data_IF_704587798793
#
_entry.id   IF_704587798793
#
_cell.length_a   1.000
_cell.length_b   1.000
_cell.length_c   1.000
_cell.angle_alpha   90.00
_cell.angle_beta   90.00
_cell.angle_gamma   90.00
#
_symmetry.space_group_name_H-M   'P 1'
#
loop_
_entity.id
_entity.type
_entity.pdbx_description
1 polymer ?
#
# COMPACT_ATOMS: atom_id res chain seq x y z
N UNK A 1 -15.30 -53.56 -1.09
CA UNK A 1 -14.91 -53.65 -2.13
C UNK A 1 -13.86 -54.19 -2.04
N UNK A 2 -12.83 -54.70 -2.80
CA UNK A 2 -11.24 -55.02 -2.79
C UNK A 2 -11.11 -54.08 -3.41
N UNK A 3 -10.07 -52.79 -3.14
CA UNK A 3 -9.32 -52.38 -3.90
C UNK A 3 -7.81 -52.95 -3.86
N UNK A 4 -7.26 -53.43 -5.02
CA UNK A 4 -5.92 -53.51 -4.93
C UNK A 4 -5.59 -52.81 -6.19
N UNK A 5 -4.48 -52.14 -5.87
CA UNK A 5 -3.64 -51.06 -7.00
C UNK A 5 -2.84 -51.78 -7.59
N UNK A 6 -3.05 -52.46 -8.62
CA UNK A 6 -2.54 -52.42 -9.95
C UNK A 6 -2.42 -51.98 -10.97
N UNK A 7 -1.29 -51.68 -11.62
CA UNK A 7 -1.48 -51.45 -13.40
C UNK A 7 -1.92 -52.76 -14.53
N UNK A 8 -3.45 -52.35 -14.32
CA UNK A 8 -3.96 -52.80 -15.71
C UNK A 8 -3.35 -52.02 -16.85
N UNK A 9 -3.11 -52.52 -18.13
CA UNK A 9 -3.18 -52.06 -19.44
C UNK A 9 -4.31 -51.43 -20.00
N UNK A 10 -5.39 -50.72 -20.10
CA UNK A 10 -6.23 -50.06 -20.18
C UNK A 10 -7.40 -49.22 -19.54
N UNK A 11 -7.68 -48.99 -18.70
CA UNK A 11 -8.88 -47.96 -18.08
C UNK A 11 -8.26 -47.39 -16.45
N UNK A 12 -8.52 -46.13 -16.28
CA UNK A 12 -7.88 -45.85 -14.81
C UNK A 12 -9.16 -45.39 -14.11
N UNK A 13 -10.39 -45.35 -14.31
CA UNK A 13 -11.47 -45.21 -14.09
C UNK A 13 -12.34 -45.49 -13.41
N UNK A 14 -12.35 -46.98 -12.96
CA UNK A 14 -12.96 -48.09 -12.20
C UNK A 14 -12.29 -48.98 -11.12
N UNK A 15 -12.82 -49.33 -9.67
CA UNK A 15 -12.07 -50.11 -9.63
C UNK A 15 -12.47 -51.69 -9.66
N UNK A 16 -11.41 -52.36 -9.76
CA UNK A 16 -12.00 -53.94 -9.45
C UNK A 16 -12.81 -54.31 -8.68
N UNK A 17 -13.30 -55.09 -9.11
CA UNK A 17 -14.59 -55.38 -7.69
C UNK A 17 -14.44 -57.31 -7.51
N UNK A 18 -13.39 -57.95 -6.93
CA UNK A 18 -12.60 -59.42 -6.89
C UNK A 18 -12.86 -58.52 -5.31
N UNK A 19 -14.01 -60.56 -4.88
CA UNK A 19 -13.59 -60.96 -3.62
C UNK A 19 -12.49 -61.49 -2.97
N UNK A 20 -12.87 -61.75 -1.89
CA UNK A 20 -12.03 -62.12 -0.71
C UNK A 20 -11.47 -63.62 -0.96
N UNK A 21 -12.12 -64.48 -1.57
CA UNK A 21 -11.68 -66.61 -2.37
C UNK A 21 -11.19 -65.82 -3.43
N UNK A 22 -11.22 -64.93 -4.28
CA UNK A 22 -10.75 -64.79 -5.71
C UNK A 22 -9.71 -64.15 -5.36
N UNK A 23 -9.44 -63.15 -4.58
CA UNK A 23 -7.76 -62.48 -4.33
C UNK A 23 -6.69 -63.88 -3.84
N UNK A 24 -7.28 -64.31 -2.14
CA UNK A 24 -7.12 -65.65 -1.95
C UNK A 24 -6.12 -66.42 -3.27
N UNK A 25 -6.83 -66.66 -4.03
CA UNK A 25 -6.52 -67.87 -4.83
C UNK A 25 -5.42 -67.02 -6.41
N UNK A 26 -5.77 -65.81 -6.44
CA UNK A 26 -4.23 -64.97 -7.04
C UNK A 26 -3.41 -64.56 -6.54
N UNK A 27 -3.29 -64.36 -4.89
CA UNK A 27 -2.14 -64.68 -4.63
C UNK A 27 -1.32 -65.83 -4.41
N UNK A 28 -2.37 -67.26 -4.27
CA UNK A 28 -1.51 -68.56 -4.48
C UNK A 28 -0.28 -68.89 -5.46
N UNK A 29 -0.71 -68.06 -7.07
CA UNK A 29 -0.25 -68.17 -7.85
C UNK A 29 0.87 -67.50 -7.83
N UNK A 30 1.34 -66.33 -7.17
CA UNK A 30 2.52 -65.32 -7.79
C UNK A 30 2.99 -65.32 -6.18
N UNK A 31 4.20 -65.86 -6.73
CA UNK A 31 5.30 -66.46 -5.47
C UNK A 31 5.84 -65.25 -4.96
N UNK A 32 5.81 -64.07 -5.46
CA UNK A 32 6.36 -62.81 -4.45
C UNK A 32 5.68 -61.61 -3.54
N UNK A 33 4.60 -62.21 -2.73
CA UNK A 33 3.87 -60.97 -2.47
C UNK A 33 3.19 -61.86 -1.47
N UNK A 34 3.09 -60.68 -0.12
CA UNK A 34 2.34 -60.75 1.25
C UNK A 34 1.20 -60.00 0.67
N UNK A 35 0.35 -59.93 0.99
CA UNK A 35 -1.06 -59.10 0.67
C UNK A 35 -1.88 -58.37 1.93
N UNK A 36 -2.04 -57.43 1.59
CA UNK A 36 -3.08 -56.21 2.13
C UNK A 36 -4.14 -55.65 1.69
N UNK A 37 -5.58 -56.79 2.23
CA UNK A 37 -7.05 -56.77 1.41
C UNK A 37 -7.56 -54.81 2.11
N UNK A 38 -8.14 -54.59 1.82
CA UNK A 38 -9.21 -53.08 2.28
C UNK A 38 -10.16 -53.87 1.92
N UNK A 39 -11.42 -53.47 2.62
CA UNK A 39 -12.60 -54.07 2.87
C UNK A 39 -13.38 -52.41 2.55
N UNK A 40 -13.40 -51.67 1.82
CA UNK A 40 -14.45 -50.43 2.34
C UNK A 40 -16.29 -51.05 1.87
N UNK A 41 -17.39 -50.81 2.48
CA UNK A 41 -18.88 -50.87 2.25
C UNK A 41 -19.28 -49.39 2.46
N UNK A 42 -19.95 -49.56 1.56
CA UNK A 42 -20.59 -48.34 1.08
C UNK A 42 -21.94 -48.79 1.42
N UNK A 43 -22.62 -48.35 2.22
CA UNK A 43 -24.12 -48.19 2.55
C UNK A 43 -24.84 -48.38 1.16
N UNK A 44 -25.74 -49.24 0.92
CA UNK A 44 -27.02 -49.26 -0.63
C UNK A 44 -27.27 -48.02 -0.70
N UNK A 45 -27.35 -47.19 -1.26
CA UNK A 45 -28.38 -45.86 -1.15
C UNK A 45 -29.94 -45.92 -1.41
N UNK A 46 -30.84 -45.96 -1.00
CA UNK A 46 -32.13 -45.68 -0.36
C UNK A 46 -32.26 -44.58 -0.76
N UNK A 47 -33.19 -43.58 -2.04
CA UNK A 47 -33.27 -42.39 -2.60
C UNK A 47 -33.62 -41.36 -1.38
N UNK A 48 -32.99 -40.51 -1.79
CA UNK A 48 -33.43 -39.31 -0.92
C UNK A 48 -31.86 -39.10 0.10
N UNK A 49 -30.84 -37.65 -0.30
CA UNK A 49 -29.68 -36.89 0.46
C UNK A 49 -28.86 -37.60 0.31
N UNK A 50 -27.37 -37.17 -0.45
CA UNK A 50 -26.01 -37.56 -0.31
C UNK A 50 -25.74 -36.50 0.65
N UNK A 51 -25.38 -37.10 1.86
CA UNK A 51 -24.77 -36.32 3.24
C UNK A 51 -23.84 -37.50 3.56
N UNK A 52 -22.52 -37.00 3.52
CA UNK A 52 -21.18 -37.88 3.54
C UNK A 52 -21.65 -39.04 4.18
N UNK A 53 -21.82 -40.02 3.98
CA UNK A 53 -21.78 -41.27 4.46
C UNK A 53 -20.62 -42.04 5.39
N UNK A 54 -20.94 -42.50 6.68
CA UNK A 54 -19.53 -42.69 6.91
C UNK A 54 -19.38 -44.36 6.37
N UNK A 55 -18.14 -44.54 6.07
CA UNK A 55 -18.11 -46.09 5.21
C UNK A 55 -17.21 -46.55 5.97
N UNK A 56 -18.07 -47.59 6.54
CA UNK A 56 -16.92 -48.94 7.32
C UNK A 56 -15.91 -49.48 6.51
N UNK A 57 -15.12 -49.10 6.69
CA UNK A 57 -13.44 -49.69 6.34
C UNK A 57 -12.99 -50.77 7.18
N UNK A 58 -12.70 -51.99 7.07
CA UNK A 58 -11.86 -53.10 7.43
C UNK A 58 -10.74 -53.07 6.45
N UNK A 59 -9.81 -53.68 7.61
CA UNK A 59 -8.16 -54.20 6.59
C UNK A 59 -8.06 -55.50 7.00
N UNK A 60 -7.27 -56.50 6.31
CA UNK A 60 -7.12 -58.13 6.72
C UNK A 60 -6.19 -58.13 5.90
N UNK A 61 -5.41 -58.55 6.83
CA UNK A 61 -3.38 -59.20 6.18
C UNK A 61 -3.77 -60.99 5.83
N UNK A 62 -3.01 -61.24 4.91
CA UNK A 62 -2.94 -62.61 4.86
C UNK A 62 -1.67 -62.37 3.93
N UNK A 63 -0.82 -63.91 4.70
CA UNK A 63 0.06 -64.80 4.56
C UNK A 63 0.19 -65.62 3.85
N UNK A 64 1.11 -66.20 3.36
CA UNK A 64 0.89 -67.94 2.42
C UNK A 64 1.08 -68.34 3.54
N UNK A 65 0.12 -69.80 3.71
CA UNK A 65 -0.15 -70.80 4.51
C UNK A 65 -0.71 -70.73 5.59
N UNK A 66 -1.09 -69.24 5.87
CA UNK A 66 -2.42 -69.23 6.58
C UNK A 66 -3.73 -69.56 6.42
N UNK A 67 -4.59 -70.41 7.04
CA UNK A 67 -6.06 -71.27 6.81
C UNK A 67 -6.69 -70.09 6.59
N UNK A 68 -6.99 -68.74 6.85
CA UNK A 68 -8.28 -67.35 6.67
C UNK A 68 -7.26 -66.11 6.41
N UNK A 69 -7.31 -64.96 5.84
CA UNK A 69 -7.50 -63.57 6.06
C UNK A 69 -7.86 -63.59 7.85
N UNK A 70 -6.75 -62.78 7.94
CA UNK A 70 -7.00 -61.98 9.58
C UNK A 70 -7.21 -60.55 9.54
N UNK A 71 -7.83 -60.02 10.28
CA UNK A 71 -8.25 -58.74 10.64
C UNK A 71 -7.41 -57.63 11.49
N UNK A 72 -6.97 -56.64 10.67
CA UNK A 72 -5.84 -56.03 11.20
C UNK A 72 -6.57 -54.31 11.30
N UNK A 73 -6.24 -53.95 12.21
CA UNK A 73 -6.51 -52.56 12.92
C UNK A 73 -5.20 -51.37 12.40
N UNK A 74 -5.36 -51.09 11.27
CA UNK A 74 -4.34 -49.84 11.28
C UNK A 74 -4.21 -48.83 12.13
N UNK A 75 -2.72 -48.46 12.61
CA UNK A 75 -1.91 -47.41 13.36
C UNK A 75 -2.43 -46.27 12.06
N UNK A 76 -3.77 -45.13 11.86
CA UNK A 76 -3.81 -44.27 11.03
C UNK A 76 -3.16 -42.68 11.33
N UNK A 77 -1.58 -42.94 10.57
CA UNK A 77 -0.78 -42.17 10.68
C UNK A 77 -1.55 -40.84 9.56
N UNK A 78 -2.64 -39.69 10.56
CA UNK A 78 -3.05 -38.28 9.26
C UNK A 78 -1.75 -37.84 8.71
N UNK A 79 -1.20 -38.11 8.16
CA UNK A 79 -0.48 -37.43 6.58
C UNK A 79 -0.75 -36.75 5.94
N UNK A 80 -0.41 -35.07 6.24
CA UNK A 80 -1.01 -33.80 5.58
C UNK A 80 -1.70 -33.80 3.81
N UNK A 81 -2.56 -33.61 3.30
CA UNK A 81 -2.70 -33.68 2.15
C UNK A 81 -1.52 -32.86 1.52
N UNK A 82 -1.31 -33.70 0.16
CA UNK A 82 -0.07 -33.27 -0.76
C UNK A 82 -0.45 -32.05 -1.64
N UNK A 83 -0.31 -31.06 -0.77
CA UNK A 83 0.06 -29.97 -1.98
C UNK A 83 0.92 -29.76 -3.00
N UNK A 84 0.68 -29.34 -4.26
CA UNK A 84 1.20 -29.66 -5.29
C UNK A 84 2.59 -28.35 -4.86
N UNK A 85 3.92 -28.86 -6.14
CA UNK A 85 4.98 -27.99 -5.83
C UNK A 85 4.55 -26.74 -5.10
N UNK A 86 5.32 -26.38 -3.94
CA UNK A 86 5.57 -25.24 -3.10
C UNK A 86 6.34 -24.11 -3.72
N UNK A 87 6.44 -23.22 -3.78
CA UNK A 87 7.76 -22.67 -4.10
C UNK A 87 8.29 -22.28 -2.97
N UNK A 88 10.00 -22.62 -3.11
CA UNK A 88 10.32 -22.71 -1.91
C UNK A 88 10.90 -21.36 -1.09
N UNK A 89 10.75 -20.98 0.02
CA UNK A 89 10.93 -20.18 0.86
C UNK A 89 12.25 -20.00 1.26
N UNK A 90 12.42 -18.49 1.00
CA UNK A 90 14.34 -18.05 1.42
C UNK A 90 14.50 -17.33 2.81
N UNK A 91 13.12 -16.43 3.12
CA UNK A 91 13.38 -16.07 3.78
C UNK A 91 11.84 -15.07 3.82
N UNK A 92 12.38 -14.97 5.53
CA UNK A 92 10.59 -13.89 6.26
C UNK A 92 11.05 -12.53 6.58
N UNK A 93 10.17 -11.64 6.20
CA UNK A 93 10.19 -10.18 6.61
C UNK A 93 9.06 -10.21 7.36
N UNK A 94 9.24 -9.94 8.84
CA UNK A 94 8.33 -9.78 9.52
C UNK A 94 7.97 -8.25 10.59
N UNK A 95 6.86 -7.71 10.45
CA UNK A 95 6.82 -6.01 10.60
C UNK A 95 6.53 -6.50 12.58
N UNK A 96 7.44 -5.94 13.08
CA UNK A 96 7.05 -5.71 15.11
C UNK A 96 6.19 -5.27 14.75
N UNK A 97 5.62 -4.13 14.69
CA UNK A 97 4.04 -3.35 15.10
C UNK A 97 3.11 -4.16 14.87
N UNK A 98 3.08 -5.15 13.34
CA UNK A 98 1.84 -6.06 13.16
C UNK A 98 2.06 -7.01 14.21
N UNK A 99 2.88 -7.71 15.09
CA UNK A 99 3.61 -8.28 15.93
C UNK A 99 2.50 -8.17 17.10
N UNK A 100 3.09 -7.10 17.54
CA UNK A 100 2.75 -5.90 18.45
C UNK A 100 1.07 -6.18 18.86
N UNK A 101 0.69 -5.70 17.87
CA UNK A 101 -1.12 -5.38 17.68
C UNK A 101 -1.19 -6.73 17.49
N UNK A 102 -0.66 -7.76 17.04
CA UNK A 102 -1.82 -9.46 17.11
C UNK A 102 -1.67 -10.14 18.29
N UNK A 103 -0.72 -9.78 19.28
CA UNK A 103 -0.49 -10.39 20.78
C UNK A 103 -1.62 -9.19 21.64
N UNK A 104 -1.84 -7.73 21.01
CA UNK A 104 -2.56 -7.06 21.82
C UNK A 104 -3.91 -7.10 21.17
N UNK A 105 -4.80 -7.43 20.15
CA UNK A 105 -5.88 -7.95 19.63
C UNK A 105 -6.72 -9.55 20.46
N UNK A 106 -5.55 -10.40 20.34
CA UNK A 106 -5.57 -12.07 20.70
C UNK A 106 -6.27 -12.76 19.64
N UNK A 107 -5.96 -12.01 18.74
CA UNK A 107 -6.49 -13.17 17.03
C UNK A 107 -5.12 -13.03 16.03
N UNK A 108 -4.85 -13.18 14.87
CA UNK A 108 -5.09 -14.73 14.93
C UNK A 108 -3.95 -15.67 14.87
N UNK A 109 -3.43 -16.77 14.43
CA UNK A 109 -2.37 -17.75 14.99
C UNK A 109 -1.90 -18.22 13.52
N UNK A 110 -3.07 -17.16 12.57
CA UNK A 110 -2.51 -17.70 11.10
C UNK A 110 -2.76 -16.29 9.83
N UNK A 111 -1.58 -15.65 9.27
CA UNK A 111 -1.71 -14.86 8.81
C UNK A 111 -0.97 -14.95 7.49
N UNK A 112 -1.71 -14.03 6.38
CA UNK A 112 -1.01 -14.29 5.30
C UNK A 112 0.08 -13.30 4.45
N UNK A 113 1.33 -13.65 4.55
CA UNK A 113 2.40 -13.05 4.02
C UNK A 113 2.37 -12.81 1.97
N UNK A 114 3.21 -12.41 1.31
CA UNK A 114 3.10 -11.77 0.48
C UNK A 114 4.61 -12.33 -0.07
N UNK A 115 4.19 -13.60 -1.09
CA UNK A 115 5.71 -14.26 -1.89
C UNK A 115 6.31 -13.58 -2.94
N UNK A 116 7.57 -13.10 -3.12
CA UNK A 116 8.53 -12.17 -3.52
C UNK A 116 8.88 -13.15 -4.82
N UNK A 117 9.23 -13.31 -6.53
CA UNK A 117 9.98 -13.86 -7.48
C UNK A 117 11.04 -14.10 -6.68
N UNK A 118 11.95 -13.73 -5.50
CA UNK A 118 13.34 -13.92 -5.08
C UNK A 118 13.15 -14.88 -4.47
N UNK A 119 12.18 -15.65 -4.10
CA UNK A 119 11.36 -16.06 -2.52
C UNK A 119 11.49 -15.81 -1.18
N UNK A 120 11.51 -14.52 -0.98
CA UNK A 120 11.05 -13.56 0.49
C UNK A 120 9.47 -13.93 0.65
N UNK A 121 9.06 -14.20 1.54
CA UNK A 121 8.07 -13.77 2.32
C UNK A 121 8.00 -12.66 2.95
N UNK A 122 6.88 -11.32 3.09
CA UNK A 122 6.83 -10.31 3.57
C UNK A 122 5.68 -10.57 4.05
N UNK A 123 5.21 -10.60 5.61
CA UNK A 123 4.53 -10.20 6.62
C UNK A 123 4.57 -8.30 7.20
N UNK A 124 3.78 -7.98 6.36
CA UNK A 124 3.84 -6.69 6.86
C UNK A 124 2.86 -5.67 6.92
N UNK A 125 2.26 -4.69 7.33
CA UNK A 125 1.54 -4.13 7.80
C UNK A 125 1.00 -3.02 6.71
N UNK A 126 -0.48 -3.01 6.33
CA UNK A 126 -0.86 -2.65 4.73
C UNK A 126 -0.49 -3.25 3.14
N UNK A 127 0.19 -3.73 3.47
CA UNK A 127 1.14 -4.34 2.10
C UNK A 127 -0.59 -5.42 1.38
N UNK A 128 -0.11 -5.08 0.15
CA UNK A 128 -1.10 -5.85 -0.88
C UNK A 128 -0.88 -6.54 -1.12
N UNK A 129 -1.78 -8.31 -1.23
CA UNK A 129 -1.19 -10.05 -1.06
C UNK A 129 -1.55 -9.95 -2.96
N UNK A 130 -0.31 -10.51 -3.00
CA UNK A 130 -0.59 -10.58 -4.61
C UNK A 130 -0.36 -12.20 -5.03
N UNK A 131 0.41 -12.81 -4.15
CA UNK A 131 1.23 -14.08 -3.96
C UNK A 131 1.00 -14.50 -2.65
N UNK A 132 -0.30 -14.90 -2.09
CA UNK A 132 -0.54 -15.58 -0.78
C UNK A 132 0.07 -16.54 -0.26
N UNK A 133 1.00 -16.03 0.81
CA UNK A 133 1.74 -18.07 1.55
C UNK A 133 0.98 -17.52 2.63
N UNK A 134 0.35 -18.72 3.45
CA UNK A 134 -0.53 -18.78 5.01
C UNK A 134 0.54 -19.61 5.85
N UNK A 135 1.01 -18.39 6.58
CA UNK A 135 2.02 -18.95 8.26
C UNK A 135 1.49 -18.90 9.23
N UNK A 136 1.39 -20.06 10.00
CA UNK A 136 1.24 -19.82 11.55
C UNK A 136 2.01 -19.50 12.26
N UNK A 137 1.31 -19.05 12.91
CA UNK A 137 2.42 -17.90 14.04
C UNK A 137 1.66 -18.25 15.56
N UNK A 138 2.61 -18.91 16.19
CA UNK A 138 3.15 -19.38 17.74
C UNK A 138 3.63 -18.31 18.81
N UNK A 139 2.94 -18.36 19.52
CA UNK A 139 3.94 -17.12 20.72
C UNK A 139 4.45 -17.79 22.16
N UNK A 140 5.44 -17.85 22.17
CA UNK A 140 6.23 -18.69 23.38
C UNK A 140 7.04 -17.71 24.27
N UNK A 141 6.80 -18.46 25.74
CA UNK A 141 7.44 -17.41 26.59
C UNK A 141 9.13 -17.71 26.44
N UNK A 142 9.13 -19.02 26.61
CA UNK A 142 11.02 -19.37 26.70
C UNK A 142 11.46 -19.97 24.80
N UNK A 143 12.54 -19.95 24.82
CA UNK A 143 13.37 -20.22 23.33
C UNK A 143 13.46 -21.37 23.25
N UNK A 144 12.62 -22.56 24.13
CA UNK A 144 12.63 -23.84 23.65
C UNK A 144 11.40 -24.53 23.52
N UNK A 145 11.19 -24.76 22.14
CA UNK A 145 9.75 -25.32 22.14
C UNK A 145 10.54 -26.68 20.74
N UNK A 146 9.84 -27.91 21.44
CA UNK A 146 9.67 -28.92 20.17
C UNK A 146 8.52 -28.68 19.83
N UNK A 147 8.62 -28.25 18.05
CA UNK A 147 7.27 -28.03 17.40
C UNK A 147 7.09 -29.40 16.74
N UNK A 148 6.05 -29.96 17.22
CA UNK A 148 5.09 -30.80 16.53
C UNK A 148 4.39 -30.55 15.24
N UNK A 149 4.53 -30.85 14.71
CA UNK A 149 3.76 -30.21 12.65
C UNK A 149 2.56 -31.23 12.75
N UNK A 150 2.19 -32.15 13.33
CA UNK A 150 1.47 -33.38 12.89
C UNK A 150 -0.20 -32.84 12.55
N UNK A 151 -0.20 -31.01 12.45
CA UNK A 151 -1.42 -30.78 11.54
C UNK A 151 -1.71 -29.56 11.18
N UNK A 152 -0.25 -29.14 10.59
CA UNK A 152 -0.35 -27.44 10.42
C UNK A 152 -1.05 -28.19 8.63
N UNK A 153 -2.12 -26.88 8.29
CA UNK A 153 -2.46 -26.69 6.73
C UNK A 153 -1.68 -25.60 6.20
N UNK A 154 -0.97 -24.81 6.79
CA UNK A 154 -0.06 -23.42 6.71
C UNK A 154 1.39 -23.70 5.92
N UNK A 155 1.75 -22.93 5.20
CA UNK A 155 3.00 -23.01 3.91
C UNK A 155 4.48 -22.74 4.55
N UNK A 156 4.15 -21.98 5.63
CA UNK A 156 4.77 -21.74 6.81
C UNK A 156 4.77 -21.67 8.35
N UNK A 157 5.70 -22.11 9.27
CA UNK A 157 5.57 -21.98 10.60
C UNK A 157 6.72 -21.22 11.01
N UNK A 158 6.12 -20.20 12.17
CA UNK A 158 6.60 -19.13 12.47
C UNK A 158 6.57 -18.94 14.13
N UNK A 159 7.98 -18.97 15.09
CA UNK A 159 7.73 -19.33 16.19
C UNK A 159 8.27 -17.82 16.70
N UNK A 160 6.99 -17.11 17.56
CA UNK A 160 7.69 -15.74 17.95
C UNK A 160 8.08 -15.64 19.90
N UNK A 161 8.92 -15.57 20.06
CA UNK A 161 9.34 -14.95 21.70
C UNK A 161 9.61 -14.02 21.94
N UNK A 162 9.44 -13.80 23.40
CA UNK A 162 9.45 -12.58 24.01
C UNK A 162 9.88 -12.45 25.40
N UNK A 163 11.63 -12.17 25.06
CA UNK A 163 12.30 -12.19 26.43
C UNK A 163 12.59 -10.82 26.63
N UNK A 164 12.62 -10.38 27.90
CA UNK A 164 13.46 -9.44 28.02
C UNK A 164 12.51 -7.99 27.25
N UNK A 165 11.18 -7.53 26.85
CA UNK A 165 10.70 -6.74 26.29
C UNK A 165 11.55 -6.93 24.74
N UNK A 166 12.19 -7.71 24.14
CA UNK A 166 13.07 -7.97 23.28
C UNK A 166 11.88 -9.18 22.49
N UNK A 167 11.82 -9.01 21.45
CA UNK A 167 10.93 -10.18 20.16
C UNK A 167 11.94 -10.61 19.50
N UNK A 168 12.14 -11.84 19.39
CA UNK A 168 13.04 -13.21 18.59
C UNK A 168 12.05 -13.90 17.95
N UNK A 169 12.24 -14.14 16.66
CA UNK A 169 11.22 -15.26 15.55
C UNK A 169 11.90 -16.12 14.70
N UNK A 170 11.42 -17.07 14.97
CA UNK A 170 12.40 -18.56 13.91
C UNK A 170 10.92 -18.55 12.87
N UNK A 171 11.38 -19.42 12.10
CA UNK A 171 10.51 -19.98 10.94
C UNK A 171 10.79 -21.39 10.02
N UNK A 172 9.85 -22.19 9.89
CA UNK A 172 9.86 -23.26 8.99
C UNK A 172 9.30 -23.39 7.93
N UNK A 173 9.26 -24.01 6.86
CA UNK A 173 8.34 -23.80 5.70
C UNK A 173 8.82 -26.04 5.89
N UNK A 174 7.80 -26.24 5.61
CA UNK A 174 7.57 -28.15 5.11
C UNK A 174 7.43 -28.35 3.89
N UNK A 175 8.82 -29.24 3.80
CA UNK A 175 8.78 -29.75 2.40
C UNK A 175 8.29 -30.79 2.24
N UNK A 176 6.98 -30.70 0.88
CA UNK A 176 5.62 -31.86 0.73
C UNK A 176 6.53 -32.78 0.38
N UNK A 177 7.73 -32.62 -0.05
CA UNK A 177 8.46 -34.02 -0.59
C UNK A 177 9.21 -34.56 -0.08
N UNK A 178 9.17 -34.61 1.35
CA UNK A 178 10.01 -35.11 1.97
C UNK A 178 9.68 -34.79 3.70
N UNK A 179 8.59 -34.36 3.77
CA UNK A 179 7.68 -34.43 5.15
C UNK A 179 8.62 -33.34 5.96
N UNK A 180 9.90 -33.28 5.52
CA UNK A 180 10.86 -32.58 6.80
C UNK A 180 10.36 -31.01 6.82
N UNK A 181 10.54 -30.10 8.10
CA UNK A 181 10.79 -28.66 7.78
C UNK A 181 12.14 -28.09 7.75
N UNK A 182 12.12 -27.46 7.28
CA UNK A 182 13.80 -26.62 6.51
C UNK A 182 13.39 -25.20 7.24
N UNK A 183 14.50 -24.98 8.04
CA UNK A 183 14.41 -23.67 9.16
C UNK A 183 14.90 -22.32 7.78
N UNK A 184 14.28 -21.50 8.14
CA UNK A 184 14.16 -20.13 6.92
C UNK A 184 14.60 -19.03 7.84
N UNK A 185 14.97 -18.35 7.22
CA UNK A 185 16.12 -17.05 8.00
C UNK A 185 14.53 -15.82 7.65
N UNK A 186 15.00 -15.32 9.56
CA UNK A 186 14.20 -14.70 9.64
C UNK A 186 14.39 -12.78 9.48
N UNK A 187 13.76 -11.99 9.13
CA UNK A 187 14.39 -10.31 9.78
C UNK A 187 13.05 -9.56 10.43
N UNK A 188 13.41 -9.46 11.72
CA UNK A 188 12.09 -8.70 12.24
C UNK A 188 12.43 -7.36 11.43
N UNK A 189 11.59 -6.33 11.02
CA UNK A 189 11.06 -5.04 10.67
C UNK A 189 10.84 -4.33 11.31
N UNK A 190 11.82 -3.29 12.15
CA UNK A 190 10.74 -2.11 12.34
C UNK A 190 10.74 -0.89 11.62
N UNK A 191 9.46 -1.00 11.18
CA UNK A 191 9.05 0.21 10.65
C UNK A 191 9.50 1.49 10.86
N UNK A 192 9.55 1.77 11.76
CA UNK A 192 9.19 3.04 12.89
C UNK A 192 10.39 3.74 12.00
N UNK A 193 11.50 3.11 12.78
CA UNK A 193 13.03 3.13 12.59
C UNK A 193 13.65 3.01 11.04
N UNK A 194 13.65 1.74 11.11
CA UNK A 194 14.19 1.78 9.47
C UNK A 194 13.80 2.49 8.39
N UNK A 195 12.43 2.50 8.40
CA UNK A 195 12.38 3.83 6.85
C UNK A 195 12.93 4.68 6.46
N UNK A 196 13.42 5.44 7.68
CA UNK A 196 13.99 6.59 7.79
C UNK A 196 15.45 6.71 8.11
N UNK A 197 15.99 5.59 8.32
CA UNK A 197 17.60 5.49 8.77
C UNK A 197 18.65 5.91 7.68
N UNK A 198 17.96 6.31 6.12
CA UNK A 198 19.02 7.20 5.50
C UNK A 198 18.18 8.47 5.78
N UNK A 199 17.58 8.80 6.66
CA UNK A 199 17.05 10.01 6.65
C UNK A 199 18.09 11.08 7.79
N UNK A 200 18.33 10.09 8.90
CA UNK A 200 18.79 10.02 10.18
C UNK A 200 19.25 11.36 10.39
N UNK A 201 20.95 11.22 9.81
CA UNK A 201 21.83 12.21 10.54
C UNK A 201 21.36 13.95 9.88
N UNK A 202 20.13 14.60 9.29
CA UNK A 202 19.15 15.40 8.76
C UNK A 202 18.64 15.78 10.16
N UNK A 203 18.27 15.38 10.71
CA UNK A 203 17.13 15.58 11.43
C UNK A 203 15.56 16.14 11.48
N UNK A 204 15.28 15.62 9.81
CA UNK A 204 14.46 16.19 9.22
C UNK A 204 13.11 15.42 9.25
N UNK A 205 13.00 14.28 10.35
CA UNK A 205 11.71 13.58 10.39
C UNK A 205 11.41 14.18 11.69
N UNK A 206 12.18 13.89 12.49
CA UNK A 206 11.97 14.41 14.15
C UNK A 206 10.79 15.79 14.11
N UNK A 207 11.35 16.58 12.96
CA UNK A 207 11.03 18.02 12.85
C UNK A 207 9.86 18.27 12.13
N UNK A 208 9.37 17.21 11.39
CA UNK A 208 8.63 17.31 10.40
C UNK A 208 7.09 16.10 10.90
N UNK A 209 7.55 15.26 11.85
CA UNK A 209 6.36 14.18 12.60
C UNK A 209 4.92 14.93 13.02
N UNK A 210 5.12 15.46 13.73
CA UNK A 210 3.85 16.64 14.30
C UNK A 210 3.53 17.33 13.52
N UNK A 211 4.05 17.72 12.22
CA UNK A 211 3.64 18.66 11.19
C UNK A 211 2.26 18.11 10.59
N UNK A 212 0.83 19.17 10.33
CA UNK A 212 0.14 18.35 10.03
C UNK A 212 -0.07 19.45 8.35
N UNK A 213 -0.10 18.44 6.77
CA UNK A 213 -0.42 19.45 5.98
C UNK A 213 -1.47 19.20 5.23
N UNK A 214 -2.52 20.04 4.43
CA UNK A 214 -3.64 19.88 3.81
C UNK A 214 -2.87 19.67 1.93
N UNK A 215 -3.35 19.08 1.50
CA UNK A 215 -3.31 18.69 0.12
C UNK A 215 -4.74 19.66 -0.94
N UNK A 216 -4.67 20.68 -1.53
CA UNK A 216 -6.07 20.62 -2.70
C UNK A 216 -5.70 20.58 -3.91
N UNK A 217 -6.45 19.45 -3.90
CA UNK A 217 -6.11 18.87 -5.69
C UNK A 217 -4.89 18.14 -5.55
N UNK A 218 -5.14 16.89 -6.35
CA UNK A 218 -4.57 15.34 -6.28
C UNK A 218 -4.20 14.88 -8.12
N UNK A 219 -4.26 16.13 -8.72
CA UNK A 219 -3.69 15.33 -9.86
C UNK A 219 -2.21 15.57 -10.12
N UNK A 220 -1.79 15.58 -10.82
CA UNK A 220 -0.45 15.39 -11.34
C UNK A 220 0.56 15.77 -10.23
N UNK A 221 0.62 17.20 -9.92
CA UNK A 221 1.27 17.52 -9.34
C UNK A 221 1.11 17.54 -7.69
N UNK A 222 -0.10 17.27 -7.32
CA UNK A 222 -0.51 17.10 -6.22
C UNK A 222 -0.47 15.98 -5.25
N UNK A 223 -0.48 14.92 -6.31
CA UNK A 223 -0.15 13.38 -5.98
C UNK A 223 1.08 13.10 -5.57
N UNK A 224 2.20 13.88 -6.53
CA UNK A 224 3.56 13.46 -6.61
C UNK A 224 4.22 14.36 -5.18
N UNK A 225 3.44 15.04 -5.27
CA UNK A 225 3.96 15.83 -3.92
C UNK A 225 3.73 15.32 -2.64
N UNK A 226 2.57 14.65 -2.53
CA UNK A 226 1.59 13.98 -1.32
C UNK A 226 2.73 12.56 -1.11
N UNK A 227 3.46 12.22 -2.12
CA UNK A 227 4.38 10.97 -1.76
C UNK A 227 5.56 11.67 -1.52
N UNK A 228 6.00 12.89 -2.10
CA UNK A 228 7.51 13.33 -1.49
C UNK A 228 7.42 13.56 -0.24
N UNK A 229 6.44 14.20 0.34
CA UNK A 229 6.39 14.74 1.84
C UNK A 229 6.59 13.59 2.58
N UNK A 230 5.41 12.12 2.39
CA UNK A 230 5.25 11.32 3.28
C UNK A 230 7.33 10.99 3.62
N UNK A 231 7.67 10.79 2.04
CA UNK A 231 9.05 10.38 2.03
C UNK A 231 9.83 11.36 2.93
N UNK A 232 9.45 12.26 3.01
CA UNK A 232 10.02 13.35 4.16
C UNK A 232 10.26 12.75 5.41
N UNK A 233 9.10 12.08 5.92
CA UNK A 233 8.59 12.05 7.35
C UNK A 233 7.79 12.79 7.60
N UNK A 234 6.76 13.48 7.14
CA UNK A 234 5.51 13.93 7.21
C UNK A 234 4.75 12.79 7.34
N UNK A 235 3.70 13.09 8.45
CA UNK A 235 2.81 11.28 8.68
C UNK A 235 1.05 12.23 8.70
N UNK A 236 0.97 13.45 8.83
CA UNK A 236 -0.06 13.69 9.20
C UNK A 236 -0.85 15.05 7.77
N UNK A 237 -1.66 13.86 7.23
CA UNK A 237 -2.47 14.58 5.36
C UNK A 237 -3.44 14.68 5.82
N UNK A 238 -4.60 16.01 4.68
CA UNK A 238 -5.22 16.07 4.68
C UNK A 238 -5.42 16.02 3.37
N UNK A 239 -6.09 15.28 2.40
CA UNK A 239 -6.08 15.15 1.13
C UNK A 239 -7.31 15.60 0.84
N UNK A 240 -7.69 16.35 -0.27
CA UNK A 240 -8.84 17.50 -1.07
C UNK A 240 -8.92 16.95 -2.43
N UNK A 241 -9.53 15.88 -2.94
CA UNK A 241 -10.16 16.20 -4.53
C UNK A 241 -11.35 15.42 -4.67
N UNK A 242 -12.33 16.24 -5.44
CA UNK A 242 -13.47 15.86 -5.69
C UNK A 242 -13.59 14.59 -7.17
N UNK A 243 -12.14 14.66 -7.74
CA UNK A 243 -12.51 13.41 -9.12
C UNK A 243 -12.10 12.13 -8.79
N UNK A 244 -12.43 11.65 -10.11
CA UNK A 244 -11.87 9.77 -9.91
C UNK A 244 -11.11 9.98 -10.92
N UNK A 245 -10.07 8.95 -10.65
CA UNK A 245 -9.07 8.86 -11.53
C UNK A 245 -9.41 8.49 -12.99
N UNK A 246 -9.17 8.82 -14.01
CA UNK A 246 -9.66 9.27 -15.64
C UNK A 246 -8.22 8.21 -16.52
N UNK A 247 -8.53 7.61 -17.78
CA UNK A 247 -6.90 7.05 -18.19
C UNK A 247 -5.95 8.19 -18.67
N UNK A 248 -6.58 8.73 -19.12
CA UNK A 248 -5.52 10.03 -19.58
C UNK A 248 -4.89 10.58 -18.13
N UNK A 249 -5.29 10.54 -17.07
CA UNK A 249 -4.40 10.81 -15.58
C UNK A 249 -3.29 9.90 -15.19
N UNK A 250 -3.35 8.62 -16.44
CA UNK A 250 -2.37 7.61 -15.66
C UNK A 250 -0.80 8.45 -15.52
N UNK A 251 -1.01 9.11 -17.13
CA UNK A 251 0.85 8.52 -17.34
C UNK A 251 1.63 10.00 -16.89
N UNK A 252 0.77 10.88 -15.96
CA UNK A 252 1.28 11.95 -14.84
C UNK A 252 1.03 11.80 -13.94
N UNK A 253 0.49 10.78 -13.06
CA UNK A 253 -0.40 10.87 -11.66
C UNK A 253 0.02 10.11 -11.00
N UNK A 254 0.47 10.01 -9.83
CA UNK A 254 1.03 8.93 -8.84
C UNK A 254 0.15 7.26 -8.98
N UNK A 255 -1.11 7.21 -9.24
CA UNK A 255 -1.74 6.25 -9.03
C UNK A 255 -1.52 5.51 -10.82
N UNK A 256 -1.56 4.03 -10.93
CA UNK A 256 -1.59 3.50 -11.75
C UNK A 256 -2.60 2.71 -12.14
N UNK A 257 -2.80 2.05 -13.56
CA UNK A 257 -3.91 1.45 -14.09
C UNK A 257 -4.61 0.71 -13.20
N UNK A 258 -4.05 0.43 -12.30
CA UNK A 258 -5.00 -0.75 -11.16
C UNK A 258 -5.86 0.32 -10.44
N UNK A 259 -5.87 1.33 -10.46
CA UNK A 259 -6.33 2.60 -9.28
C UNK A 259 -7.37 3.07 -10.75
N UNK A 260 -7.96 2.99 -11.81
CA UNK A 260 -8.79 3.30 -12.32
C UNK A 260 -9.90 3.67 -12.30
N UNK A 261 -11.06 4.90 -12.18
CA UNK A 261 -12.61 4.78 -11.48
C UNK A 261 -12.59 5.22 -10.10
N UNK A 262 -11.44 4.88 -9.52
CA UNK A 262 -11.62 5.12 -7.95
C UNK A 262 -10.86 6.64 -7.99
N UNK A 263 -11.75 7.30 -6.74
CA UNK A 263 -11.39 8.52 -6.21
C UNK A 263 -10.00 9.01 -5.92
N UNK A 264 -9.46 9.86 -6.97
CA UNK A 264 -8.58 10.35 -6.68
C UNK A 264 -7.46 10.62 -5.15
N UNK A 265 -8.58 11.20 -4.44
CA UNK A 265 -8.13 11.21 -2.54
C UNK A 265 -7.61 9.65 -2.04
N UNK A 266 -9.02 8.51 -2.01
CA UNK A 266 -8.88 7.45 -1.49
C UNK A 266 -7.77 6.27 -2.33
N UNK A 267 -7.41 6.43 -3.33
CA UNK A 267 -6.34 5.84 -4.45
C UNK A 267 -4.84 6.60 -3.61
N UNK A 268 -5.12 8.09 -3.81
CA UNK A 268 -3.67 8.51 -2.91
C UNK A 268 -3.48 7.93 -2.18
N UNK A 269 -4.53 8.03 -0.91
CA UNK A 269 -4.12 7.81 0.55
C UNK A 269 -3.52 6.38 0.42
N UNK A 270 -3.80 5.14 -0.20
CA UNK A 270 -3.48 3.85 -0.36
C UNK A 270 -2.17 4.00 -0.75
N UNK A 271 -1.69 4.41 -2.17
CA UNK A 271 -0.27 5.01 -2.36
C UNK A 271 0.69 5.60 -1.47
N UNK A 272 0.05 6.20 -0.38
CA UNK A 272 0.77 6.75 0.36
C UNK A 272 0.87 5.37 1.77
N UNK A 273 -0.09 5.17 2.15
CA UNK A 273 0.22 3.71 3.03
C UNK A 273 0.92 2.76 2.61
N UNK A 274 0.89 2.74 1.10
CA UNK A 274 2.36 1.59 1.11
C UNK A 274 3.55 1.89 1.20
N UNK A 275 4.00 3.68 1.16
CA UNK A 275 5.19 3.81 1.26
C UNK A 275 5.28 4.15 2.97
N UNK A 276 4.21 4.31 3.90
CA UNK A 276 4.56 4.19 5.07
C UNK A 276 3.19 4.01 5.72
N UNK A 277 3.09 2.67 6.41
CA UNK A 277 1.37 2.29 7.30
C UNK A 277 1.12 3.03 8.03
N UNK A 278 1.80 3.49 9.02
CA UNK A 278 1.45 4.87 9.73
C UNK A 278 1.37 6.06 9.69
N UNK A 279 0.72 6.91 8.32
CA UNK A 279 0.43 7.59 8.01
C UNK A 279 -1.09 8.01 8.95
N UNK A 280 -1.51 9.30 9.37
CA UNK A 280 -2.64 9.84 9.93
C UNK A 280 -3.15 10.74 8.29
N UNK A 281 -4.00 9.74 7.61
CA UNK A 281 -4.73 10.62 6.41
C UNK A 281 -6.28 10.59 6.66
N UNK A 282 -6.37 11.79 6.31
CA UNK A 282 -8.38 12.37 5.90
C UNK A 282 -8.52 12.30 5.05
N UNK A 283 -9.41 11.68 4.21
CA UNK A 283 -9.46 12.03 2.71
C UNK A 283 -11.09 12.87 2.75
N UNK A 284 -11.19 14.04 1.39
CA UNK A 284 -12.40 14.48 1.44
C UNK A 284 -12.22 14.20 -0.50
N UNK A 285 -13.36 13.84 -0.91
CA UNK A 285 -14.38 13.86 -2.02
C UNK A 285 -14.90 14.42 -2.33
N UNK A 286 -14.94 15.93 -1.74
CA UNK A 286 -15.58 16.76 -1.95
C UNK A 286 -15.17 18.04 -2.57
N UNK A 287 -15.51 18.90 -3.27
CA UNK A 287 -15.30 19.91 -4.31
C UNK A 287 -15.13 21.18 -3.12
N UNK A 288 -14.00 21.48 -3.28
CA UNK A 288 -13.68 22.56 -1.77
C UNK A 288 -14.36 23.76 -1.83
N UNK A 289 -14.94 24.12 -2.56
CA UNK A 289 -15.08 25.52 -3.05
C UNK A 289 -16.87 24.93 -2.48
N UNK A 290 -17.70 24.04 -2.83
CA UNK A 290 -18.73 24.09 -2.40
C UNK A 290 -18.89 23.08 -1.17
N UNK A 291 -18.29 22.91 -1.12
CA UNK A 291 -18.52 22.10 0.74
C UNK A 291 -17.35 22.45 1.58
N UNK A 292 -17.06 24.24 1.57
CA UNK A 292 -16.30 24.79 2.38
C UNK A 292 -16.52 24.57 3.42
N UNK A 293 -17.57 24.64 3.95
CA UNK A 293 -17.52 24.52 5.73
C UNK A 293 -17.56 23.11 6.63
N UNK A 294 -17.27 22.06 5.36
CA UNK A 294 -17.46 20.77 6.10
C UNK A 294 -15.71 21.02 6.45
N UNK A 295 -14.82 21.21 4.94
CA UNK A 295 -13.18 21.16 4.51
C UNK A 295 -12.66 22.13 5.75
N UNK A 296 -13.26 23.18 5.99
CA UNK A 296 -12.19 24.27 6.14
C UNK A 296 -12.37 24.08 8.08
N UNK A 297 -13.08 22.98 9.12
CA UNK A 297 -13.16 22.37 10.11
C UNK A 297 -11.70 21.73 10.34
N UNK A 298 -11.39 21.47 8.85
CA UNK A 298 -10.10 20.39 9.37
C UNK A 298 -9.03 20.83 8.70
N UNK A 299 -8.94 22.72 8.47
CA UNK A 299 -7.99 23.10 7.85
C UNK A 299 -7.30 24.24 9.18
N UNK A 300 -8.27 23.70 10.09
CA UNK A 300 -8.04 25.05 11.36
C UNK A 300 -6.79 25.02 12.23
N UNK A 301 -6.09 23.78 12.35
CA UNK A 301 -5.40 23.30 12.63
C UNK A 301 -4.17 22.82 11.80
N UNK A 302 -3.67 22.70 10.77
CA UNK A 302 -3.01 22.31 9.56
C UNK A 302 -1.59 23.50 9.67
N UNK A 303 -0.74 23.31 9.49
CA UNK A 303 0.85 23.59 9.30
C UNK A 303 1.02 24.88 8.17
N UNK A 304 0.55 24.09 6.89
CA UNK A 304 0.54 24.58 5.81
C UNK A 304 -0.53 23.96 5.12
N UNK A 305 -0.73 24.76 3.57
CA UNK A 305 -1.93 24.29 2.86
C UNK A 305 -1.15 24.54 1.34
N UNK A 306 -0.90 23.03 0.78
CA UNK A 306 -0.38 23.14 -0.64
C UNK A 306 -1.77 23.31 -1.89
N UNK A 307 -1.60 23.52 -2.76
CA UNK A 307 -2.58 24.48 -3.71
C UNK A 307 -1.78 24.17 -5.00
N UNK A 308 -2.83 22.85 -5.42
CA UNK A 308 -2.03 22.39 -6.68
C UNK A 308 -3.15 21.97 -7.83
N UNK A 309 -4.18 22.76 -7.35
CA UNK A 309 -5.53 23.33 -7.90
C UNK A 309 -5.48 23.80 -9.40
N UNK A 310 -6.37 23.60 -10.61
CA UNK A 310 -6.87 24.38 -11.58
C UNK A 310 -7.52 25.30 -11.76
N UNK A 311 -8.10 25.28 -11.07
CA UNK A 311 -9.65 26.06 -10.88
C UNK A 311 -9.67 27.20 -10.11
N UNK A 312 -9.74 28.52 -11.10
CA UNK A 312 -9.83 29.92 -10.35
C UNK A 312 -10.68 29.88 -8.85
N UNK A 313 -11.87 29.75 -8.66
CA UNK A 313 -12.33 29.67 -7.72
C UNK A 313 -11.84 29.14 -6.61
N UNK A 314 -11.41 27.67 -6.99
CA UNK A 314 -10.62 26.97 -5.71
C UNK A 314 -9.09 28.01 -5.16
N UNK A 315 -8.85 28.19 -5.96
CA UNK A 315 -7.42 29.14 -5.79
C UNK A 315 -7.34 30.70 -4.44
N UNK A 316 -8.73 30.91 -5.29
CA UNK A 316 -8.75 32.36 -4.88
C UNK A 316 -9.44 32.07 -3.21
N UNK A 317 -10.47 31.03 -3.32
CA UNK A 317 -10.78 30.78 -1.94
C UNK A 317 -10.00 30.35 -1.31
N UNK A 318 -8.95 29.27 -1.58
CA UNK A 318 -7.35 28.69 -0.97
C UNK A 318 -6.75 30.09 -0.26
N UNK A 319 -6.58 30.92 -1.26
CA UNK A 319 -5.86 32.58 -0.66
C UNK A 319 -6.89 32.79 0.63
N UNK A 320 -7.94 33.03 0.27
CA UNK A 320 -8.86 33.49 1.22
C UNK A 320 -8.71 32.89 2.37
N UNK A 321 -8.66 31.35 2.67
CA UNK A 321 -8.67 30.71 3.76
C UNK A 321 -7.33 30.62 3.84
N UNK A 322 -6.59 30.83 3.62
CA UNK A 322 -4.69 30.87 4.17
C UNK A 322 -4.93 32.36 4.65
N UNK A 323 -5.02 32.97 4.01
CA UNK A 323 -5.11 34.34 4.83
C UNK A 323 -5.69 34.89 6.26
N UNK A 324 -7.13 34.50 6.04
CA UNK A 324 -8.24 34.46 6.99
C UNK A 324 -7.78 33.44 8.47
N UNK A 325 -7.30 32.48 8.62
CA UNK A 325 -6.81 31.42 8.83
C UNK A 325 -4.88 31.10 9.77
N UNK A 326 -4.59 32.45 9.03
CA UNK A 326 -3.45 32.37 9.17
C UNK A 326 -2.04 31.78 9.23
N UNK A 327 -2.57 30.44 7.83
CA UNK A 327 -1.86 29.61 7.85
C UNK A 327 -0.88 29.63 6.12
N UNK A 328 0.69 29.51 6.39
CA UNK A 328 0.83 29.50 5.30
C UNK A 328 0.75 28.67 4.04
N UNK A 329 0.39 28.92 2.78
CA UNK A 329 0.42 28.65 1.95
C UNK A 329 0.94 28.41 0.75
N UNK A 330 1.37 27.30 -0.03
CA UNK A 330 2.26 27.01 -0.94
C UNK A 330 1.81 26.48 -2.28
N UNK A 331 1.66 27.55 -3.30
CA UNK A 331 0.84 27.58 -4.40
C UNK A 331 1.96 26.39 -5.71
N UNK A 332 1.54 25.60 -6.26
CA UNK A 332 2.46 24.75 -7.38
C UNK A 332 1.74 24.67 -8.45
N UNK A 333 2.27 25.56 -9.42
CA UNK A 333 1.14 25.89 -10.51
C UNK A 333 2.08 25.41 -11.82
N UNK A 334 1.70 24.86 -12.67
CA UNK A 334 1.77 25.06 -14.35
C UNK A 334 1.11 25.91 -15.34
N UNK A 335 1.58 26.91 -16.08
CA UNK A 335 0.89 26.75 -17.27
C UNK A 335 0.44 25.84 -18.33
N UNK A 336 -0.27 26.38 -19.19
CA UNK A 336 -0.83 25.21 -20.55
C UNK A 336 0.53 24.68 -20.98
N UNK A 337 0.56 23.29 -21.54
CA UNK A 337 0.99 22.15 -22.08
C UNK A 337 2.53 22.48 -20.78
N UNK A 338 2.56 22.95 -19.88
CA UNK A 338 3.74 22.66 -19.34
C UNK A 338 4.56 23.68 -19.49
N UNK A 339 4.18 24.67 -20.20
CA UNK A 339 5.22 25.83 -21.25
C UNK A 339 6.21 26.45 -19.79
N UNK A 340 5.81 26.61 -18.64
CA UNK A 340 6.31 27.49 -18.04
C UNK A 340 5.71 27.05 -16.17
N UNK A 341 6.10 27.54 -15.40
CA UNK A 341 5.28 26.94 -14.18
C UNK A 341 5.74 27.96 -12.62
N UNK A 342 5.21 28.02 -11.76
CA UNK A 342 5.38 28.76 -10.62
C UNK A 342 5.17 28.17 -9.56
N UNK A 343 6.08 28.34 -8.71
CA UNK A 343 5.77 28.11 -7.28
C UNK A 343 5.97 29.49 -6.60
N UNK A 344 4.82 29.79 -5.90
CA UNK A 344 4.58 30.79 -4.55
C UNK A 344 4.72 30.27 -3.27
N UNK A 345 5.21 30.67 -1.68
CA UNK A 345 5.03 30.36 -0.97
C UNK A 345 4.71 31.68 0.09
N UNK A 346 3.21 31.81 0.21
CA UNK A 346 2.39 32.98 1.40
C UNK A 346 2.22 33.04 2.06
N UNK A 347 3.04 33.62 2.79
CA UNK A 347 3.26 33.59 4.52
C UNK A 347 2.36 34.81 5.06
N UNK A 348 1.20 34.67 5.82
CA UNK A 348 0.45 35.47 5.77
C UNK A 348 0.93 36.82 6.56
N UNK A 349 0.74 37.31 6.93
CA UNK A 349 1.38 38.85 7.43
C UNK A 349 2.50 39.37 6.92
N UNK A 350 3.46 38.37 6.36
CA UNK A 350 4.67 38.72 5.74
C UNK A 350 4.50 38.85 4.52
N UNK A 351 4.60 37.95 3.70
CA UNK A 351 4.24 38.14 2.17
C UNK A 351 2.94 38.98 1.42
N UNK A 352 3.21 39.39 0.39
CA UNK A 352 1.69 39.79 -0.33
C UNK A 352 1.28 38.04 -0.43
N UNK A 353 -0.30 38.37 -0.40
CA UNK A 353 -0.90 37.20 -0.92
C UNK A 353 -1.17 36.88 -2.17
N UNK A 354 -2.11 35.99 -2.67
CA UNK A 354 -2.29 35.56 -4.40
C UNK A 354 -2.92 36.61 -4.72
N UNK A 355 -3.70 37.39 -4.22
CA UNK A 355 -4.27 38.70 -4.85
C UNK A 355 -3.69 39.59 -4.77
N UNK A 356 -2.66 39.94 -4.35
CA UNK A 356 -1.45 40.84 -4.71
C UNK A 356 -0.85 40.88 -5.84
N UNK A 357 -0.32 39.96 -6.25
CA UNK A 357 -0.06 39.40 -7.89
C UNK A 357 -0.39 39.55 -8.75
N UNK A 358 -2.43 38.97 -8.79
CA UNK A 358 -2.88 39.34 -9.65
C UNK A 358 -2.83 37.74 -10.37
N UNK A 359 -3.16 37.53 -11.64
CA UNK A 359 -3.00 36.89 -12.39
C UNK A 359 -1.54 36.14 -13.00
N UNK A 360 -0.54 36.80 -12.21
CA UNK A 360 0.70 36.77 -12.55
C UNK A 360 1.45 37.64 -13.35
N UNK A 361 0.84 38.52 -13.94
CA UNK A 361 1.99 40.07 -13.94
C UNK A 361 1.89 41.06 -12.86
N UNK A 362 3.07 41.32 -12.72
CA UNK A 362 3.36 42.27 -11.81
C UNK A 362 2.95 43.93 -12.32
N UNK A 363 1.55 44.24 -12.14
CA UNK A 363 0.96 45.58 -12.52
C UNK A 363 -0.41 45.40 -13.69
N UNK A 364 -0.98 43.96 -14.05
CA UNK A 364 -1.71 43.84 -14.79
C UNK A 364 -3.17 44.01 -14.00
N UNK A 365 -4.25 44.71 -14.15
CA UNK A 365 -5.45 44.62 -13.79
C UNK A 365 -5.98 43.09 -13.37
N UNK A 366 -6.39 42.43 -12.38
CA UNK A 366 -7.25 41.26 -12.39
C UNK A 366 -8.36 41.27 -13.82
N UNK A 367 -8.24 40.67 -14.12
CA UNK A 367 -9.16 40.09 -15.31
C UNK A 367 -9.95 39.32 -14.76
N UNK A 368 -11.33 39.05 -14.26
CA UNK A 368 -11.64 37.92 -13.86
C UNK A 368 -12.03 37.10 -15.38
N UNK A 369 -11.85 36.04 -15.48
CA UNK A 369 -11.76 34.40 -16.45
C UNK A 369 -10.72 34.85 -17.52
N UNK A 370 -9.68 35.22 -17.14
CA UNK A 370 -8.36 34.84 -18.18
C UNK A 370 -7.26 34.15 -17.50
N UNK A 371 -7.16 33.22 -17.78
CA UNK A 371 -6.72 31.91 -16.71
C UNK A 371 -5.79 31.12 -17.29
N UNK A 372 -4.36 30.96 -16.35
CA UNK A 372 -3.06 30.03 -16.79
C UNK A 372 -4.33 28.81 -16.53
N UNK A 373 -5.45 27.93 -17.08
CA UNK A 373 -5.81 26.61 -17.46
C UNK A 373 -7.11 26.36 -17.82
N UNK A 374 -7.86 27.83 -17.99
CA UNK A 374 -9.41 27.72 -18.30
C UNK A 374 -9.86 28.66 -19.55
N UNK A 375 -9.32 29.09 -20.55
CA UNK A 375 -10.13 29.49 -21.53
C UNK A 375 -10.45 28.75 -22.92
N UNK A 376 -11.76 27.83 -22.32
CA UNK A 376 -12.53 27.46 -23.45
C UNK A 376 -13.78 27.39 -23.33
N UNK A 377 -14.65 28.35 -24.11
CA UNK A 377 -16.03 28.19 -23.74
C UNK A 377 -16.26 27.51 -25.00
N UNK A 378 -15.65 26.38 -25.58
CA UNK A 378 -15.97 25.28 -26.87
C UNK A 378 -15.43 24.27 -25.99
N UNK A 379 -16.87 23.11 -25.99
CA UNK A 379 -17.03 22.29 -25.74
C UNK A 379 -16.30 21.07 -26.89
N UNK A 380 -15.29 21.67 -27.10
CA UNK A 380 -14.61 20.60 -28.32
C UNK A 380 -13.64 21.23 -27.72
N UNK A 381 -12.55 21.59 -26.90
CA UNK A 381 -11.15 22.01 -27.04
C UNK A 381 -10.69 21.33 -25.24
N UNK A 382 -11.62 20.25 -24.93
CA UNK A 382 -11.50 19.86 -23.99
C UNK A 382 -10.51 18.26 -24.12
N UNK A 383 -10.03 18.37 -25.33
CA UNK A 383 -9.10 17.52 -25.60
C UNK A 383 -7.51 18.12 -24.91
N UNK A 384 -7.25 16.90 -24.49
CA UNK A 384 -5.71 16.33 -23.93
C UNK A 384 -4.50 17.30 -24.16
N UNK A 385 -4.62 18.27 -23.27
CA UNK A 385 -3.87 19.15 -23.14
C UNK A 385 -2.13 18.27 -23.04
N UNK A 386 -1.38 18.10 -24.03
CA UNK A 386 0.21 17.75 -23.42
C UNK A 386 1.07 18.63 -22.75
N UNK A 387 1.58 18.06 -21.61
CA UNK A 387 2.59 18.39 -20.59
C UNK A 387 3.44 16.97 -20.30
N UNK A 388 4.95 17.10 -20.92
CA UNK A 388 5.71 15.81 -20.19
C UNK A 388 5.71 15.96 -18.38
N UNK A 389 5.42 14.78 -18.17
CA UNK A 389 5.16 14.32 -16.83
C UNK A 389 6.86 14.87 -16.48
N UNK A 390 7.88 14.82 -16.69
CA UNK A 390 9.05 15.18 -16.15
C UNK A 390 9.49 16.64 -16.10
N UNK A 391 8.66 17.84 -16.57
CA UNK A 391 8.65 19.43 -16.45
C UNK A 391 7.81 19.29 -15.42
N UNK A 392 6.25 18.58 -14.90
CA UNK A 392 5.66 18.89 -14.10
C UNK A 392 6.07 18.69 -12.81
N UNK A 393 7.08 17.38 -12.85
CA UNK A 393 7.78 16.91 -11.38
C UNK A 393 9.02 17.49 -10.99
N UNK A 394 9.41 18.12 -12.19
CA UNK A 394 10.51 19.77 -11.87
C UNK A 394 9.88 20.51 -11.24
N UNK A 395 8.97 21.27 -11.77
CA UNK A 395 8.38 22.32 -10.98
C UNK A 395 7.64 21.70 -9.61
N UNK A 396 7.04 20.45 -9.61
CA UNK A 396 6.41 19.73 -8.13
C UNK A 396 7.57 19.89 -7.27
N UNK A 397 8.99 19.18 -7.92
CA UNK A 397 10.03 18.83 -6.58
C UNK A 397 10.44 20.07 -5.97
N UNK A 398 10.51 21.18 -7.02
CA UNK A 398 11.15 22.69 -6.46
C UNK A 398 9.76 22.96 -5.57
N UNK A 399 8.48 23.17 -5.17
CA UNK A 399 7.10 23.22 -4.69
C UNK A 399 7.55 22.34 -2.98
N UNK A 400 7.93 21.07 -3.20
CA UNK A 400 7.67 20.27 -2.53
C UNK A 400 9.31 20.75 -1.36
N UNK A 401 10.16 20.95 -2.06
CA UNK A 401 11.55 21.71 -1.39
C UNK A 401 10.75 23.01 -0.61
N UNK A 402 10.23 23.70 -1.32
CA UNK A 402 10.08 24.95 -0.57
C UNK A 402 9.14 24.97 0.39
N UNK A 403 8.41 23.65 0.67
CA UNK A 403 7.01 23.48 1.49
C UNK A 403 7.90 23.18 2.88
N UNK A 404 8.76 21.79 2.47
CA UNK A 404 9.60 21.20 3.37
C UNK A 404 10.51 22.15 4.34
N UNK A 405 11.27 22.72 3.56
CA UNK A 405 11.87 24.57 4.31
C UNK A 405 10.87 25.08 5.14
N UNK A 406 9.41 24.98 4.58
CA UNK A 406 8.69 26.29 5.24
C UNK A 406 8.25 25.57 6.86
N UNK A 407 8.01 24.13 6.77
CA UNK A 407 7.54 23.65 7.96
C UNK A 407 8.77 23.34 9.01
N UNK A 408 10.38 23.61 8.49
CA UNK A 408 11.55 23.10 9.11
C UNK A 408 12.00 24.76 10.13
N UNK A 409 11.74 26.35 9.15
CA UNK A 409 11.63 27.19 8.84
C UNK A 409 10.64 28.30 9.52
N UNK A 410 9.41 27.56 10.50
CA UNK A 410 8.20 28.75 10.06
C UNK A 410 8.14 30.09 10.45
N UNK A 411 9.53 30.64 11.02
CA UNK A 411 9.86 32.20 11.44
C UNK A 411 10.37 32.34 10.63
N UNK A 412 10.91 32.04 9.57
CA UNK A 412 11.73 32.87 8.34
C UNK A 412 11.02 33.34 7.24
N UNK A 413 11.00 34.73 7.41
CA UNK A 413 10.46 35.49 6.23
C UNK A 413 10.78 34.98 4.49
N UNK A 414 12.01 34.60 4.51
CA UNK A 414 11.89 33.58 3.19
C UNK A 414 12.64 32.35 3.26
N UNK A 415 12.49 31.38 2.34
CA UNK A 415 12.72 29.75 2.48
C UNK A 415 14.53 29.78 2.63
N UNK A 416 14.92 29.47 3.22
CA UNK A 416 16.27 29.68 3.56
C UNK A 416 17.60 29.44 2.96
N UNK A 417 17.05 27.80 2.48
CA UNK A 417 18.13 27.06 0.81
C UNK A 417 17.54 27.54 0.28
N UNK A 418 16.32 28.14 -0.25
CA UNK A 418 16.34 29.28 -1.60
C UNK A 418 16.46 30.17 -1.59
N UNK A 419 16.37 31.42 -0.31
CA UNK A 419 16.90 32.72 -0.76
C UNK A 419 15.26 33.44 -1.14
N UNK A 420 14.30 32.59 -1.29
CA UNK A 420 13.08 33.19 -1.52
C UNK A 420 11.87 32.91 -2.00
N UNK A 421 11.02 33.13 -2.08
CA UNK A 421 9.18 32.66 -1.91
C UNK A 421 8.60 32.80 -3.13
N UNK A 422 9.12 32.82 -4.39
CA UNK A 422 8.67 33.20 -5.53
C UNK A 422 9.98 32.21 -6.63
N UNK A 423 9.10 31.05 -7.50
CA UNK A 423 9.83 30.24 -8.47
C UNK A 423 9.11 30.68 -9.67
N UNK A 424 9.75 31.11 -10.77
CA UNK A 424 9.28 30.56 -11.94
C UNK A 424 10.35 29.41 -12.50
N UNK A 425 9.46 28.85 -13.19
CA UNK A 425 10.34 27.50 -14.38
C UNK A 425 9.99 28.13 -15.38
N UNK A 426 11.07 28.46 -16.74
CA UNK A 426 10.63 28.30 -17.92
C UNK A 426 10.58 26.78 -18.69
N UNK A 427 10.31 26.29 -19.47
CA UNK A 427 10.26 25.12 -20.17
C UNK A 427 11.10 25.38 -21.33
N UNK A 428 11.09 26.36 -21.92
CA UNK A 428 12.07 26.64 -22.93
C UNK A 428 12.45 28.22 -23.63
N UNK A 429 13.37 27.99 -22.16
CA UNK A 429 14.39 29.92 -22.48
C UNK A 429 14.78 29.81 -23.85
N UNK A 430 14.70 31.24 -24.09
CA UNK A 430 15.73 31.64 -24.99
C UNK A 430 16.90 31.80 -24.59
N UNK A 431 17.68 32.30 -25.45
CA UNK A 431 19.59 32.20 -25.93
C UNK A 431 20.16 32.67 -24.38
N UNK A 432 19.10 33.58 -23.76
CA UNK A 432 19.83 35.12 -22.80
C UNK A 432 18.49 34.27 -21.26
N UNK A 433 17.82 33.56 -21.77
CA UNK A 433 16.66 33.37 -20.37
C UNK A 433 17.02 32.32 -19.66
N UNK A 434 16.78 32.69 -18.46
CA UNK A 434 17.12 31.33 -17.48
C UNK A 434 16.01 30.20 -17.13
N UNK A 435 16.39 28.96 -17.10
CA UNK A 435 15.23 28.01 -16.77
C UNK A 435 14.28 28.13 -15.60
N UNK A 436 15.63 28.84 -14.41
CA UNK A 436 14.73 28.93 -13.22
C UNK A 436 15.00 30.70 -13.15
N UNK A 437 14.17 31.24 -12.59
CA UNK A 437 14.21 32.35 -12.18
C UNK A 437 13.25 32.60 -10.68
N UNK A 438 14.48 33.28 -9.74
CA UNK A 438 13.81 33.77 -8.49
C UNK A 438 13.41 34.98 -8.01
N UNK A 439 12.12 34.64 -7.34
CA UNK A 439 11.82 36.79 -7.40
C UNK A 439 13.15 36.99 -6.05
N UNK A 440 13.50 38.69 -6.23
CA UNK A 440 13.81 38.94 -5.23
C UNK A 440 13.14 39.55 -3.79
N UNK A 441 14.46 39.57 -3.17
CA UNK A 441 13.68 40.27 -1.20
C UNK A 441 12.60 38.90 -1.55
N UNK A 442 11.57 39.36 -0.85
CA UNK A 442 10.51 37.99 -0.85
C UNK A 442 9.63 37.39 -1.85
N UNK A 443 10.18 37.94 -3.08
CA UNK A 443 9.47 37.56 -4.01
C UNK A 443 8.14 37.60 -4.27
N UNK A 444 6.75 38.15 -3.28
CA UNK A 444 5.59 37.87 -2.94
C UNK A 444 5.46 39.43 -2.57
N UNK A 445 5.91 40.59 -2.82
CA UNK A 445 5.46 42.24 -2.75
C UNK A 445 3.63 42.44 -2.14
N UNK A 446 3.92 42.86 -1.14
CA UNK A 446 2.78 42.98 -0.36
C UNK A 446 1.77 44.67 -1.12
N UNK A 447 0.43 44.32 -1.72
CA UNK A 447 -0.15 45.35 -1.87
C UNK A 447 -0.89 45.75 -0.51
N UNK A 448 -0.39 47.13 -0.42
CA UNK A 448 -0.79 47.92 1.12
C UNK A 448 -2.81 48.07 0.91
N UNK A 449 -3.20 48.28 -0.58
CA UNK A 449 -4.90 48.34 -0.67
C UNK A 449 -5.44 46.94 -1.18
N UNK A 450 -4.96 46.01 -0.65
CA UNK A 450 -5.21 44.47 -1.25
C UNK A 450 -6.53 44.46 0.05
N UNK A 451 -7.70 44.12 -0.93
CA UNK A 451 -8.80 43.99 -0.12
C UNK A 451 -8.73 42.46 1.15
N UNK A 452 -7.99 41.87 0.57
CA UNK A 452 -7.68 40.17 1.49
C UNK A 452 -6.53 40.41 2.25
N UNK A 453 -5.32 40.68 2.03
CA UNK A 453 -4.67 40.73 3.05
C UNK A 453 -4.20 42.14 3.71
N UNK A 454 -4.45 43.44 2.82
CA UNK A 454 -4.48 44.60 3.48
C UNK A 454 -4.87 45.06 5.04
N UNK A 455 -4.01 45.70 5.63
CA UNK A 455 -5.33 46.08 6.65
C UNK A 455 -6.52 46.73 6.38
N UNK A 456 -7.29 46.16 7.73
CA UNK A 456 -8.47 46.14 7.70
C UNK A 456 -8.84 48.10 7.90
N UNK A 457 -9.57 48.56 7.13
CA UNK A 457 -10.28 49.72 7.70
C UNK A 457 -10.47 50.25 9.33
N UNK A 458 -9.72 50.73 9.93
CA UNK A 458 -9.98 50.49 11.62
C UNK A 458 -8.96 50.04 12.28
N UNK A 459 -8.13 49.61 12.03
CA UNK A 459 -6.90 48.84 12.73
C UNK A 459 -5.57 49.89 12.76
#
# INVERSE_FOLDING_TARGET
>A
YVGEWHKHPGMFDQPSCTDLETMKLITEDDNTKDVLAIIATTPHPNEKSIAGEIVQTNFYYYQRGMSDFVEVVPEVIHAPALKGPQKKVKKLNLDVEKIIDLIKEGKPLELEGNLTDNGTVNIISEQSIINPVQANIMFNQNDGVEVSLNNSTCDLLVDISINNMRINAKAWQLDDNTGETVEIAVDLIDLKDSLFKRLGSLGIKENLFDKKIALLGLGSVGSVAAAQFVKAGLSNLTLIDPDTLEIHNIIRHLCDLTDLGRFKADAVKDKLLAINPELSITTFKNDFVQDYDKISKHLEEIDLLVISTDTPDSRQLANLTSVSLNIPAIYISLHERARTGKVMRIVPGVTGCRHCIGDGRWGSEFTPGVTDYSDSDDVRDIYFQPGLDTDINLVTMLGVRMAISSLLHPDEAVVPELNTNFIMWNGYPGEYDSLITVGSDLGLPKNKSCEICGPKSGE
#
